data_IF_553660380920
#
_entry.id   IF_553660380920
#
_cell.length_a   1.000
_cell.length_b   1.000
_cell.length_c   1.000
_cell.angle_alpha   90.00
_cell.angle_beta   90.00
_cell.angle_gamma   90.00
#
_symmetry.space_group_name_H-M   'P 1'
#
loop_
_entity.id
_entity.type
_entity.pdbx_description
1 polymer ?
#
# COMPACT_ATOMS: atom_id res chain seq x y z
N UNK A 1 -0.21 -7.05 -13.36
CA UNK A 1 0.16 -5.32 -12.51
C UNK A 1 -1.53 -4.89 -12.22
N UNK A 2 -1.65 -3.71 -11.53
CA UNK A 2 -2.72 -2.83 -11.37
C UNK A 2 -2.39 -1.56 -11.69
N UNK A 3 -2.96 -0.82 -12.60
CA UNK A 3 -2.55 0.38 -12.84
C UNK A 3 -3.93 1.55 -12.91
N UNK A 4 -4.20 1.97 -11.68
CA UNK A 4 -5.38 2.97 -11.34
C UNK A 4 -4.98 4.13 -11.17
N UNK A 5 -3.61 4.79 -10.96
CA UNK A 5 -3.73 6.04 -10.84
C UNK A 5 -4.09 7.05 -11.98
N UNK A 6 -4.07 8.44 -11.23
CA UNK A 6 -4.69 9.54 -11.91
C UNK A 6 -6.80 9.47 -12.68
N UNK A 7 -7.39 8.78 -11.38
CA UNK A 7 -8.21 8.68 -11.30
C UNK A 7 -9.05 9.64 -10.82
N UNK A 8 -10.72 9.51 -10.82
CA UNK A 8 -11.60 9.64 -9.07
C UNK A 8 -12.06 8.59 -8.76
N UNK A 9 -11.05 7.66 -8.26
CA UNK A 9 -11.39 6.60 -7.84
C UNK A 9 -11.45 7.18 -5.90
N UNK A 10 -12.64 6.70 -5.41
CA UNK A 10 -13.30 7.23 -3.99
C UNK A 10 -13.55 6.21 -2.98
N UNK A 11 -13.66 6.77 -1.78
CA UNK A 11 -14.51 5.36 -0.30
C UNK A 11 -12.88 4.73 -0.47
N UNK A 12 -12.90 3.31 0.38
CA UNK A 12 -11.78 3.00 0.92
C UNK A 12 -11.21 2.01 0.28
N UNK A 13 -10.02 1.33 0.49
CA UNK A 13 -9.39 0.49 0.02
C UNK A 13 -9.91 -0.65 0.44
N UNK A 14 -10.68 -2.00 -0.13
CA UNK A 14 -11.12 -2.86 0.30
C UNK A 14 -10.30 -3.98 0.77
N UNK A 15 -10.72 -4.69 1.91
CA UNK A 15 -10.05 -5.87 2.57
C UNK A 15 -9.56 -6.83 1.26
N UNK A 16 -10.31 -7.59 0.68
CA UNK A 16 -10.16 -8.02 -0.64
C UNK A 16 -9.77 -7.56 -1.51
N UNK A 17 -8.57 -6.43 -1.31
CA UNK A 17 -7.05 -6.31 -2.05
C UNK A 17 -6.64 -7.18 -1.78
N UNK A 18 -6.14 -7.91 -0.47
CA UNK A 18 -5.08 -8.63 0.02
C UNK A 18 -5.36 -10.02 -0.75
N UNK A 19 -6.74 -10.18 -1.94
CA UNK A 19 -6.45 -11.58 -2.26
C UNK A 19 -5.91 -11.47 -3.21
N UNK A 20 -5.30 -10.62 -4.06
CA UNK A 20 -4.76 -10.47 -5.13
C UNK A 20 -3.12 -11.07 -5.40
N UNK A 21 -3.04 -12.32 -4.55
CA UNK A 21 -2.07 -13.02 -4.08
C UNK A 21 -1.16 -13.48 -4.99
N UNK A 22 -1.47 -13.90 -6.07
CA UNK A 22 -1.58 -14.76 -7.04
C UNK A 22 0.08 -14.41 -8.28
N UNK A 23 -0.26 -13.40 -8.85
CA UNK A 23 -0.18 -12.78 -10.45
C UNK A 23 0.35 -10.70 -9.45
N UNK A 24 0.09 -10.41 -8.76
CA UNK A 24 0.14 -8.92 -7.95
C UNK A 24 1.65 -8.66 -8.16
N UNK A 25 2.23 -7.92 -9.11
CA UNK A 25 3.49 -7.10 -8.69
C UNK A 25 3.40 -5.76 -8.53
N UNK A 26 2.91 -5.10 -8.96
CA UNK A 26 2.26 -3.58 -8.77
C UNK A 26 0.99 -2.95 -8.80
N UNK A 27 0.95 -2.18 -7.75
CA UNK A 27 -0.45 -1.75 -6.99
C UNK A 27 -0.01 -0.14 -7.48
N UNK A 28 -0.96 0.56 -8.64
CA UNK A 28 -0.45 2.07 -8.91
C UNK A 28 -1.52 2.55 -8.29
N UNK A 29 -2.19 3.38 -6.95
CA UNK A 29 -3.18 3.86 -6.88
C UNK A 29 -3.28 5.45 -6.90
N UNK A 30 -1.80 5.86 -7.10
CA UNK A 30 -1.73 7.63 -6.75
C UNK A 30 -2.72 8.26 -7.38
N UNK A 31 -2.58 9.38 -6.98
CA UNK A 31 -3.75 10.55 -7.36
C UNK A 31 -5.14 10.07 -7.74
N UNK A 32 -5.88 9.79 -6.18
CA UNK A 32 -6.91 9.59 -6.39
C UNK A 32 -7.66 10.24 -5.15
N UNK A 33 -8.71 9.69 -4.71
CA UNK A 33 -9.81 10.16 -3.69
C UNK A 33 -9.98 9.38 -2.52
N UNK A 34 -9.17 8.30 -2.64
CA UNK A 34 -9.06 7.24 -1.74
C UNK A 34 -9.03 7.22 -0.41
N UNK A 35 -9.81 7.19 0.77
CA UNK A 35 -9.66 7.48 1.58
C UNK A 35 -10.14 6.31 3.10
N UNK A 36 -10.21 6.70 4.28
CA UNK A 36 -9.67 5.55 5.04
C UNK A 36 -8.60 4.88 5.39
N UNK A 37 -7.87 3.40 5.31
CA UNK A 37 -7.13 3.67 6.31
C UNK A 37 -6.48 2.65 5.47
N UNK A 38 -5.03 2.43 5.29
CA UNK A 38 -4.57 0.78 4.59
C UNK A 38 -4.65 -0.52 5.38
N UNK A 39 -5.70 -1.09 4.98
CA UNK A 39 -6.13 -2.73 5.15
C UNK A 39 -4.74 -4.05 5.62
N UNK A 40 -5.00 -4.08 6.89
CA UNK A 40 -3.97 -5.17 7.45
C UNK A 40 -3.85 -6.55 6.25
N UNK A 41 -4.79 -6.78 5.52
CA UNK A 41 -4.93 -7.65 4.69
C UNK A 41 -3.71 -7.27 3.34
N UNK A 42 -3.71 -6.16 3.09
CA UNK A 42 -2.68 -5.69 1.72
C UNK A 42 -1.12 -6.22 1.89
N UNK A 43 -0.87 -7.13 3.33
CA UNK A 43 0.41 -7.76 3.34
C UNK A 43 0.47 -9.11 2.92
N UNK A 44 -0.81 -9.28 2.55
CA UNK A 44 -0.78 -10.78 2.05
C UNK A 44 0.20 -10.83 0.57
N UNK A 45 -0.21 -9.47 -0.50
CA UNK A 45 0.42 -8.98 -1.40
C UNK A 45 2.13 -9.59 -1.26
N UNK A 46 2.45 -10.73 -0.71
CA UNK A 46 4.29 -11.12 -0.74
C UNK A 46 5.41 -11.21 -1.85
N UNK A 47 4.20 -11.05 -2.89
CA UNK A 47 4.98 -11.28 -4.58
C UNK A 47 5.17 -9.37 -5.18
N UNK A 48 3.91 -8.35 -4.35
CA UNK A 48 4.25 -6.69 -4.63
C UNK A 48 5.86 -6.50 -4.50
N UNK A 49 5.86 -5.75 -5.60
CA UNK A 49 7.08 -5.42 -5.62
C UNK A 49 7.15 -3.39 -5.62
N UNK A 50 6.26 -2.99 -6.06
CA UNK A 50 5.81 -1.69 -5.57
C UNK A 50 4.25 -1.51 -5.59
N UNK A 51 4.57 -0.53 -4.50
CA UNK A 51 2.85 -0.25 -4.18
C UNK A 51 3.04 1.50 -3.74
N UNK A 52 2.16 2.37 -4.92
CA UNK A 52 1.92 3.69 -4.59
C UNK A 52 0.73 3.90 -4.71
N UNK A 53 0.50 4.75 -3.19
CA UNK A 53 -0.47 4.95 -2.26
C UNK A 53 -0.85 6.72 -2.61
N UNK A 54 0.22 6.90 -3.02
CA UNK A 54 0.84 8.57 -2.89
C UNK A 54 -0.29 9.31 -2.94
N UNK A 55 -1.15 10.90 -3.35
CA UNK A 55 -1.55 11.83 -3.37
C UNK A 55 -3.36 11.29 -3.42
N UNK A 56 -3.32 10.77 -2.67
CA UNK A 56 -4.61 10.33 -1.85
C UNK A 56 -5.06 10.85 -0.35
N UNK A 57 -6.85 10.45 0.07
CA UNK A 57 -7.10 10.80 1.40
C UNK A 57 -6.66 9.52 2.71
N UNK A 58 -5.87 9.04 2.40
CA UNK A 58 -6.07 8.01 3.26
C UNK A 58 -5.29 8.23 4.73
N UNK A 59 -5.70 7.76 5.60
CA UNK A 59 -5.22 8.45 6.88
C UNK A 59 -4.99 7.05 7.97
N UNK A 60 -4.76 7.40 9.05
CA UNK A 60 -3.86 6.20 10.18
C UNK A 60 -2.68 6.08 10.21
N UNK A 61 -2.46 4.73 10.54
CA UNK A 61 -1.08 4.48 10.08
C UNK A 61 -0.99 3.05 9.37
N UNK A 62 0.81 3.45 9.50
CA UNK A 62 1.05 2.27 8.29
C UNK A 62 1.49 0.45 9.04
N UNK A 63 0.29 -0.63 8.39
CA UNK A 63 0.36 -1.40 9.43
C UNK A 63 1.56 -2.15 9.49
N UNK A 64 1.10 -2.58 10.84
CA UNK A 64 2.72 -2.80 11.46
C UNK A 64 2.83 -4.78 10.89
N UNK A 65 2.35 -5.33 9.90
CA UNK A 65 2.63 -6.04 9.24
C UNK A 65 3.32 -6.03 7.38
N UNK A 66 3.30 -4.97 7.30
CA UNK A 66 4.08 -4.58 6.04
C UNK A 66 5.19 -5.12 5.88
N UNK A 67 5.57 -5.77 6.64
CA UNK A 67 7.65 -6.03 6.69
C UNK A 67 7.11 -7.87 6.00
N UNK A 68 5.90 -8.16 5.77
CA UNK A 68 5.81 -9.52 5.63
C UNK A 68 5.82 -9.42 3.80
N UNK A 69 5.88 -8.29 3.57
CA UNK A 69 5.88 -7.90 2.29
C UNK A 69 7.08 -8.08 1.48
N UNK A 70 8.02 -9.24 1.82
CA UNK A 70 8.93 -9.61 1.87
C UNK A 70 9.81 -9.08 0.23
N UNK A 71 8.81 -9.10 -0.91
CA UNK A 71 9.48 -8.65 -2.22
C UNK A 71 9.09 -7.07 -2.60
N UNK A 72 8.56 -6.69 -1.62
CA UNK A 72 8.28 -5.07 -1.76
C UNK A 72 9.80 -3.94 -1.75
N UNK A 73 9.64 -3.75 -2.87
CA UNK A 73 11.32 -2.76 -3.10
C UNK A 73 10.58 -1.09 -3.06
N UNK A 74 9.64 -0.56 -3.81
CA UNK A 74 9.30 0.75 -3.50
C UNK A 74 7.56 1.35 -3.13
N UNK A 75 7.62 1.95 -1.88
CA UNK A 75 6.72 2.14 -1.40
C UNK A 75 6.19 3.66 -1.24
N UNK A 76 5.69 4.20 -1.86
CA UNK A 76 5.11 5.52 -2.26
C UNK A 76 3.48 6.06 -1.37
N UNK A 77 3.90 7.00 -0.31
CA UNK A 77 2.32 7.25 0.65
C UNK A 77 2.44 8.54 1.21
N UNK A 78 3.54 9.61 0.22
CA UNK A 78 3.35 10.49 0.49
C UNK A 78 2.50 11.40 0.02
N UNK A 79 1.56 12.70 0.50
CA UNK A 79 0.39 13.30 0.51
C UNK A 79 -1.01 12.59 0.89
N UNK A 80 -0.47 12.29 1.78
CA UNK A 80 -1.42 11.80 1.99
C UNK A 80 -1.83 11.99 4.07
N UNK A 81 -3.06 11.35 5.02
CA UNK A 81 -2.82 12.25 6.39
C UNK A 81 -2.18 10.76 7.32
N UNK A 82 -1.60 10.47 6.43
CA UNK A 82 -0.80 9.02 7.75
C UNK A 82 0.00 9.63 8.43
N UNK A 83 0.00 9.22 9.73
CA UNK A 83 0.33 9.49 10.77
C UNK A 83 1.02 7.83 11.57
N UNK A 84 1.86 8.63 12.98
CA UNK A 84 1.76 7.48 13.98
C UNK A 84 3.83 7.62 13.33
N UNK A 85 4.19 6.56 13.95
CA UNK A 85 5.32 5.98 14.04
C UNK A 85 5.41 5.29 12.44
N UNK A 86 6.90 4.99 11.49
CA UNK A 86 7.47 3.82 10.64
C UNK A 86 7.03 2.72 11.38
N UNK A 87 6.45 1.31 11.28
CA UNK A 87 6.26 0.26 11.66
C UNK A 87 7.89 -0.95 11.65
N UNK A 88 8.41 -0.96 13.12
CA UNK A 88 9.63 -1.43 13.01
C UNK A 88 9.74 -2.55 12.13
N UNK A 89 8.58 -3.33 11.54
CA UNK A 89 8.26 -4.42 10.45
C UNK A 89 9.19 -4.38 9.06
N UNK A 90 9.21 -2.59 8.97
CA UNK A 90 9.80 -1.69 7.50
C UNK A 90 10.97 -2.13 7.36
N UNK A 91 11.72 -2.45 8.65
CA UNK A 91 13.68 -2.89 8.67
C UNK A 91 13.43 -4.51 7.79
N UNK A 92 12.49 -5.30 8.12
CA UNK A 92 12.51 -6.25 7.60
C UNK A 92 12.62 -6.39 5.77
N UNK A 93 12.08 -5.58 5.35
CA UNK A 93 12.04 -5.28 3.99
C UNK A 93 13.71 -4.99 3.38
N UNK A 94 14.16 -6.01 3.01
CA UNK A 94 15.75 -5.89 2.79
C UNK A 94 15.76 -5.46 1.31
N UNK A 95 14.90 -4.80 0.84
CA UNK A 95 15.00 -4.31 -0.65
C UNK A 95 14.51 -3.01 -0.99
N UNK A 96 14.10 -2.16 0.14
CA UNK A 96 13.36 -0.97 -0.12
C UNK A 96 14.69 0.40 0.02
N UNK A 97 14.04 0.75 -1.26
CA UNK A 97 14.91 2.29 -1.52
C UNK A 97 13.76 3.31 -2.02
#
# INVERSE_FOLDING_TARGET
EVRLSKNLLNGILPASVGNLTATLLKLQLSFNLIEGTIPLDLSNLTKLTALDLSLNKIKGLIPPNIGQMHSLQQLFHDKNALEGPIPLSIYQLVRIY
#
